data_IF_285756656353
#
_entry.id   IF_285756656353
#
_cell.length_a   1.000
_cell.length_b   1.000
_cell.length_c   1.000
_cell.angle_alpha   90.00
_cell.angle_beta   90.00
_cell.angle_gamma   90.00
#
_symmetry.space_group_name_H-M   'P 1'
#
loop_
_entity.id
_entity.type
_entity.pdbx_description
1 polymer ?
#
# COMPACT_ATOMS: atom_id res chain seq x y z
N UNK A 1 -72.26 -4.59 14.55
CA UNK A 1 -71.86 -4.16 12.66
C UNK A 1 -70.71 -3.50 13.27
N UNK A 2 -69.21 -3.92 13.42
CA UNK A 2 -68.32 -4.45 11.90
C UNK A 2 -68.56 -3.14 10.84
N UNK A 3 -67.98 -3.03 10.45
CA UNK A 3 -65.92 -3.46 10.43
C UNK A 3 -65.00 -1.90 9.94
N UNK A 4 -63.63 -2.73 10.34
CA UNK A 4 -62.40 -1.58 10.32
C UNK A 4 -62.42 -1.33 8.62
N UNK A 5 -62.08 -0.14 8.66
CA UNK A 5 -60.39 0.12 7.52
C UNK A 5 -59.69 1.31 7.46
N UNK A 6 -58.97 1.20 8.18
CA UNK A 6 -57.84 1.73 8.48
C UNK A 6 -56.80 1.26 7.42
N UNK A 7 -56.93 2.51 6.40
CA UNK A 7 -55.88 2.09 4.97
C UNK A 7 -54.76 3.01 5.52
N UNK A 8 -53.91 2.62 6.31
CA UNK A 8 -52.50 3.24 5.86
C UNK A 8 -51.97 2.61 4.91
N UNK A 9 -51.49 3.58 3.91
CA UNK A 9 -51.00 3.45 3.19
C UNK A 9 -48.92 3.29 2.88
N UNK A 10 -48.80 2.34 3.60
CA UNK A 10 -47.28 1.80 3.83
C UNK A 10 -46.60 1.84 2.44
N UNK A 11 -46.12 2.82 2.32
CA UNK A 11 -45.18 3.17 1.03
C UNK A 11 -43.65 2.50 1.67
N UNK A 12 -43.23 0.88 0.83
CA UNK A 12 -42.46 0.01 1.56
C UNK A 12 -41.94 0.74 -0.10
N UNK A 13 -40.52 1.16 0.60
CA UNK A 13 -39.65 1.73 -0.45
C UNK A 13 -38.34 -0.16 0.00
N UNK A 14 -38.71 -0.39 -0.88
CA UNK A 14 -37.74 -1.88 -1.37
C UNK A 14 -36.70 -0.66 -1.41
N UNK A 15 -35.77 -1.14 -0.18
CA UNK A 15 -34.22 -0.82 -0.45
C UNK A 15 -33.81 -1.86 -1.38
N UNK A 16 -32.84 -1.26 -2.24
CA UNK A 16 -32.13 -2.28 -3.15
C UNK A 16 -31.06 -2.45 -2.31
N UNK A 17 -31.06 -3.75 -2.46
CA UNK A 17 -29.91 -5.09 -1.81
C UNK A 17 -28.84 -4.36 -2.94
N UNK A 18 -27.88 -3.88 -2.95
CA UNK A 18 -27.02 -3.73 -3.63
C UNK A 18 -26.73 -5.72 -3.36
N UNK A 19 -26.50 -6.37 -4.09
CA UNK A 19 -26.00 -7.87 -3.83
C UNK A 19 -25.14 -8.05 -3.25
N UNK A 20 -24.79 -8.28 -2.40
CA UNK A 20 -23.65 -8.27 -1.51
C UNK A 20 -22.59 -9.06 -2.74
N UNK A 21 -21.53 -8.78 -3.32
CA UNK A 21 -20.65 -9.26 -4.18
C UNK A 21 -20.24 -10.36 -3.24
N UNK A 22 -20.23 -11.59 -3.67
CA UNK A 22 -19.77 -12.76 -3.06
C UNK A 22 -17.99 -13.06 -2.94
N UNK A 23 -17.69 -11.62 -1.67
CA UNK A 23 -16.45 -11.95 -1.22
C UNK A 23 -15.46 -12.69 -0.65
N UNK A 24 -16.50 -14.38 0.02
CA UNK A 24 -16.01 -15.06 0.97
C UNK A 24 -14.60 -15.63 -0.01
N UNK A 25 -13.92 -16.41 0.65
CA UNK A 25 -12.64 -17.42 0.09
C UNK A 25 -13.19 -18.38 1.12
N UNK A 26 -13.30 -19.17 -0.05
CA UNK A 26 -13.15 -20.77 0.44
C UNK A 26 -12.04 -21.31 -0.34
N UNK A 27 -11.02 -21.63 0.27
CA UNK A 27 -9.93 -22.00 -0.58
C UNK A 27 -9.58 -23.82 -0.60
N UNK A 28 -9.16 -24.11 -1.53
CA UNK A 28 -9.92 -26.03 -1.96
C UNK A 28 -8.55 -26.46 -0.88
N UNK A 29 -8.81 -27.54 -0.41
CA UNK A 29 -7.57 -28.08 0.76
C UNK A 29 -6.22 -28.31 -0.25
N UNK A 30 -6.12 -28.67 -1.58
CA UNK A 30 -5.26 -28.68 -2.32
C UNK A 30 -4.31 -27.15 -2.56
N UNK A 31 -4.91 -26.31 -2.49
CA UNK A 31 -4.49 -24.57 -2.81
C UNK A 31 -2.89 -24.49 -2.30
N UNK A 32 -2.50 -23.72 -3.01
CA UNK A 32 -1.09 -23.35 -2.77
C UNK A 32 -1.27 -22.56 -2.16
N UNK A 33 -0.11 -22.36 -1.19
CA UNK A 33 -0.07 -21.18 -0.58
C UNK A 33 1.42 -20.17 -0.97
N UNK A 34 1.14 -19.08 -0.93
CA UNK A 34 2.87 -17.53 -0.90
C UNK A 34 2.49 -16.97 0.67
N UNK A 35 3.82 -17.28 1.15
CA UNK A 35 3.85 -17.02 2.51
C UNK A 35 4.87 -15.69 2.43
N UNK A 36 3.83 -14.28 2.50
CA UNK A 36 4.41 -12.93 2.63
C UNK A 36 5.32 -12.77 3.81
N UNK A 37 6.11 -12.66 4.19
CA UNK A 37 7.50 -11.92 5.15
C UNK A 37 7.83 -10.47 5.21
N UNK A 38 8.04 -10.19 6.13
CA UNK A 38 8.29 -8.73 6.54
C UNK A 38 9.02 -8.79 7.64
N UNK A 39 10.27 -8.31 7.85
CA UNK A 39 10.71 -8.00 9.09
C UNK A 39 10.87 -6.41 8.97
N UNK A 40 10.72 -5.86 10.12
CA UNK A 40 10.34 -4.51 10.67
C UNK A 40 10.94 -4.18 11.65
N UNK A 41 11.85 -2.55 10.87
CA UNK A 41 12.48 -1.52 11.65
C UNK A 41 11.66 -1.34 13.09
N UNK A 42 12.68 -1.31 14.18
CA UNK A 42 12.53 -0.90 15.67
C UNK A 42 11.48 0.49 15.23
N UNK A 43 11.41 1.32 14.50
CA UNK A 43 10.59 2.61 14.70
C UNK A 43 9.18 2.50 13.59
N UNK A 44 9.42 1.54 12.95
CA UNK A 44 8.37 0.91 12.00
C UNK A 44 6.99 -0.17 12.66
N UNK A 45 5.77 0.33 11.98
CA UNK A 45 4.74 -0.80 11.93
C UNK A 45 4.34 -1.23 10.77
N UNK A 46 3.99 -2.46 10.67
CA UNK A 46 3.86 -3.01 9.08
C UNK A 46 1.95 -2.91 9.36
N UNK A 47 1.01 -2.48 8.35
CA UNK A 47 -0.21 -2.32 8.39
C UNK A 47 -0.70 -3.60 8.14
N UNK A 48 -1.66 -4.34 8.19
CA UNK A 48 -2.50 -5.56 7.70
C UNK A 48 -2.20 -5.61 6.00
N UNK A 49 -1.95 -6.60 5.42
CA UNK A 49 -1.72 -6.87 4.36
C UNK A 49 -2.68 -6.13 3.07
N UNK A 50 -2.95 -5.22 2.02
CA UNK A 50 -3.87 -4.90 1.64
C UNK A 50 -3.75 -6.11 0.34
N UNK A 51 -4.68 -6.83 -0.13
CA UNK A 51 -4.60 -8.34 -0.80
C UNK A 51 -5.91 -8.17 -1.44
N UNK A 52 -5.54 -8.08 -3.00
CA UNK A 52 -6.78 -8.21 -4.07
C UNK A 52 -6.87 -9.44 -4.63
N UNK A 53 -7.86 -10.32 -4.52
CA UNK A 53 -8.14 -11.50 -5.54
C UNK A 53 -9.12 -11.43 -6.58
N UNK A 54 -8.86 -11.65 -7.40
CA UNK A 54 -9.55 -11.51 -9.05
C UNK A 54 -10.56 -12.67 -9.74
N UNK A 55 -11.58 -12.49 -10.11
CA UNK A 55 -12.70 -13.67 -10.53
C UNK A 55 -12.64 -13.17 -12.15
N UNK A 56 -12.59 -13.70 -12.98
CA UNK A 56 -13.13 -14.27 -14.40
C UNK A 56 -14.80 -14.83 -14.36
N UNK A 57 -15.35 -15.08 -13.48
CA UNK A 57 -17.08 -15.83 -12.71
C UNK A 57 -17.23 -14.66 -11.96
N UNK A 58 -17.06 -13.87 -11.43
CA UNK A 58 -17.75 -12.66 -10.67
C UNK A 58 -17.34 -11.69 -11.54
N UNK A 59 -17.59 -11.46 -12.67
CA UNK A 59 -17.47 -9.87 -13.24
C UNK A 59 -18.34 -8.48 -12.54
N UNK A 60 -17.11 -7.56 -12.81
CA UNK A 60 -17.91 -6.09 -12.99
C UNK A 60 -17.82 -5.15 -14.47
N UNK A 61 -19.78 -4.91 -14.19
CA UNK A 61 -19.63 -3.83 -15.77
C UNK A 61 -18.98 -2.51 -15.28
N UNK A 62 -17.96 -2.16 -16.41
CA UNK A 62 -17.72 -0.86 -16.44
C UNK A 62 -18.31 -0.37 -17.53
N UNK A 63 -18.18 0.91 -17.42
CA UNK A 63 -19.02 2.21 -18.87
C UNK A 63 -17.47 2.64 -19.60
N UNK A 64 -17.89 2.45 -20.58
CA UNK A 64 -16.42 3.39 -21.60
C UNK A 64 -16.53 4.53 -21.81
N UNK A 65 -16.51 5.68 -22.72
CA UNK A 65 -16.53 7.19 -22.78
C UNK A 65 -17.49 7.63 -23.48
N UNK A 66 -18.00 6.45 -24.11
CA UNK A 66 -19.63 6.90 -24.74
C UNK A 66 -20.67 6.09 -24.12
N UNK A 67 -20.44 6.04 -22.60
CA UNK A 67 -21.37 5.07 -21.60
C UNK A 67 -22.26 3.54 -22.54
N UNK A 68 -21.18 2.97 -23.19
CA UNK A 68 -21.27 1.68 -22.73
C UNK A 68 -20.74 0.88 -21.96
N UNK A 69 -21.66 -0.08 -22.22
CA UNK A 69 -21.16 -1.14 -20.71
C UNK A 69 -20.69 -2.20 -21.05
N UNK A 70 -19.70 -2.47 -20.63
CA UNK A 70 -18.45 -3.85 -20.50
C UNK A 70 -18.21 -4.62 -19.76
N UNK A 71 -17.82 -5.92 -19.45
CA UNK A 71 -17.66 -6.55 -18.65
C UNK A 71 -15.87 -6.54 -18.38
N UNK A 72 -15.74 -6.57 -17.16
CA UNK A 72 -13.99 -6.89 -16.48
C UNK A 72 -14.39 -7.86 -15.53
N UNK A 73 -13.07 -8.68 -15.13
CA UNK A 73 -12.68 -9.40 -14.31
C UNK A 73 -13.23 -8.95 -12.72
N UNK A 74 -13.97 -9.08 -12.10
CA UNK A 74 -14.29 -8.91 -11.04
C UNK A 74 -13.04 -8.66 -9.72
N UNK A 75 -12.58 -7.91 -9.13
CA UNK A 75 -12.04 -7.96 -8.00
C UNK A 75 -12.80 -8.11 -6.43
N UNK A 76 -11.79 -8.92 -5.30
CA UNK A 76 -12.08 -8.57 -3.79
C UNK A 76 -11.12 -8.15 -3.29
N UNK A 77 -11.19 -6.68 -2.73
CA UNK A 77 -10.33 -6.28 -2.21
C UNK A 77 -10.56 -6.62 -0.06
N UNK A 78 -9.59 -7.06 0.19
CA UNK A 78 -9.27 -6.87 1.84
C UNK A 78 -8.46 -7.05 1.83
N UNK A 79 -8.29 -6.76 3.91
CA UNK A 79 -7.22 -7.01 4.61
C UNK A 79 -6.41 -8.02 5.31
N UNK A 80 -5.51 -8.17 5.21
CA UNK A 80 -4.88 -9.69 5.99
C UNK A 80 -4.39 -9.01 7.35
N UNK A 81 -4.77 -9.69 8.32
CA UNK A 81 -3.92 -9.04 9.85
C UNK A 81 -2.64 -9.92 9.65
N UNK A 82 -1.39 -9.21 9.80
CA UNK A 82 0.37 -9.63 10.06
C UNK A 82 -0.09 -10.06 11.14
N UNK A 83 0.52 -11.27 11.53
CA UNK A 83 0.83 -12.00 13.01
C UNK A 83 2.35 -11.32 13.10
N UNK A 84 2.92 -11.16 14.13
CA UNK A 84 4.43 -11.71 14.70
C UNK A 84 4.79 -13.06 15.46
N UNK A 85 5.66 -13.42 14.54
CA UNK A 85 5.89 -15.25 14.41
C UNK A 85 6.65 -15.02 15.86
N UNK A 86 7.45 -14.54 16.01
CA UNK A 86 8.46 -14.73 17.18
C UNK A 86 8.55 -13.37 17.84
N UNK A 87 8.41 -13.16 19.98
CA UNK A 87 8.21 -12.44 20.51
C UNK A 87 9.98 -11.63 20.39
N UNK A 88 10.77 -12.19 20.15
CA UNK A 88 12.32 -11.83 20.21
C UNK A 88 12.66 -11.21 18.67
N UNK A 89 11.99 -11.59 17.55
CA UNK A 89 12.12 -11.03 16.17
C UNK A 89 11.28 -9.69 15.85
N UNK A 90 11.16 -8.70 15.29
CA UNK A 90 10.45 -7.90 14.45
C UNK A 90 9.97 -8.73 13.31
N UNK A 91 9.38 -10.14 13.20
CA UNK A 91 8.94 -10.37 12.00
C UNK A 91 7.66 -10.94 11.44
N UNK A 92 7.27 -10.64 10.57
CA UNK A 92 5.77 -11.07 10.51
C UNK A 92 5.50 -11.44 9.04
N UNK A 93 4.11 -12.31 9.59
CA UNK A 93 4.38 -13.06 7.69
C UNK A 93 2.69 -13.42 7.95
N UNK A 94 2.34 -13.39 6.75
CA UNK A 94 0.74 -14.39 6.27
C UNK A 94 0.69 -14.95 5.41
N UNK A 95 -0.06 -16.16 5.41
CA UNK A 95 0.41 -16.91 4.27
C UNK A 95 -0.94 -16.23 3.65
N UNK A 96 -1.12 -16.05 1.82
CA UNK A 96 -1.95 -16.34 1.35
C UNK A 96 -2.63 -17.25 0.14
N UNK A 97 -3.46 -17.74 0.15
CA UNK A 97 -4.40 -18.93 -0.68
C UNK A 97 -3.88 -18.19 -2.06
N UNK A 98 -3.42 -18.99 -3.04
CA UNK A 98 -3.25 -18.61 -4.49
C UNK A 98 -4.76 -18.89 -5.18
N UNK A 99 -5.37 -19.93 -4.80
CA UNK A 99 -6.79 -20.19 -5.18
C UNK A 99 -7.23 -19.72 -4.22
N UNK A 100 -8.09 -18.21 -3.84
CA UNK A 100 -9.66 -18.52 -2.55
C UNK A 100 -10.20 -18.95 -2.72
N UNK A 101 -10.82 -19.45 -4.20
CA UNK A 101 -12.17 -20.03 -4.38
C UNK A 101 -13.16 -19.56 -4.12
N UNK A 102 -14.39 -20.21 -3.23
CA UNK A 102 -15.60 -19.70 -3.18
C UNK A 102 -16.24 -19.90 -4.11
N UNK A 103 -17.46 -19.18 -4.54
CA UNK A 103 -18.46 -19.28 -5.33
C UNK A 103 -17.57 -18.57 -7.24
N UNK A 104 -16.69 -17.39 -6.55
CA UNK A 104 -16.26 -17.01 -7.39
C UNK A 104 -14.69 -17.12 -8.39
N UNK A 105 -14.68 -18.36 -7.32
CA UNK A 105 -13.39 -18.79 -7.60
C UNK A 105 -12.43 -17.76 -7.38
N UNK A 106 -11.96 -16.91 -6.48
CA UNK A 106 -11.26 -16.28 -5.93
C UNK A 106 -9.82 -16.77 -6.54
N UNK A 107 -8.98 -15.59 -7.69
CA UNK A 107 -7.40 -16.20 -7.46
C UNK A 107 -6.65 -14.86 -6.85
N UNK A 108 -5.83 -14.94 -6.23
CA UNK A 108 -4.66 -14.42 -5.80
C UNK A 108 -4.05 -13.53 -6.88
N UNK A 109 -4.07 -11.47 -6.66
CA UNK A 109 -3.70 -11.08 -7.56
C UNK A 109 -2.58 -10.10 -7.27
N UNK A 110 -2.43 -9.35 -6.13
CA UNK A 110 -1.84 -8.50 -5.33
C UNK A 110 -1.91 -8.45 -4.50
N UNK A 111 -0.81 -8.25 -3.11
CA UNK A 111 -0.57 -7.95 -2.13
C UNK A 111 0.29 -7.15 -1.90
N UNK A 112 -0.31 -5.97 -0.88
CA UNK A 112 0.68 -4.46 -1.07
C UNK A 112 1.54 -4.70 0.93
N UNK A 113 2.49 -4.55 0.56
CA UNK A 113 3.19 -4.76 2.40
C UNK A 113 2.97 -3.05 2.49
N UNK A 114 3.02 -2.63 3.42
CA UNK A 114 2.40 -1.03 3.59
C UNK A 114 3.05 -0.75 5.48
N UNK A 115 4.35 0.32 5.23
CA UNK A 115 5.04 0.52 6.24
C UNK A 115 4.36 1.96 6.66
N UNK A 116 4.47 2.41 8.00
CA UNK A 116 4.24 3.45 8.72
C UNK A 116 5.02 3.91 9.98
N UNK A 117 5.65 4.86 10.68
CA UNK A 117 6.08 5.17 11.91
C UNK A 117 4.78 4.79 12.53
N UNK A 118 6.10 3.97 13.81
CA UNK A 118 4.61 3.83 14.81
C UNK A 118 4.18 4.85 15.54
N UNK A 119 5.78 6.19 15.65
CA UNK A 119 4.94 7.31 16.43
C UNK A 119 5.98 8.40 15.25
N UNK A 120 5.29 9.40 15.38
CA UNK A 120 5.81 10.53 14.87
C UNK A 120 6.42 12.09 15.08
N UNK A 121 6.47 11.60 17.02
CA UNK A 121 6.77 12.31 17.65
C UNK A 121 8.02 13.26 17.70
N UNK A 122 9.19 12.78 17.37
CA UNK A 122 10.61 12.73 17.15
C UNK A 122 10.82 13.39 16.19
N UNK A 123 9.78 13.66 15.14
CA UNK A 123 10.42 14.74 13.75
C UNK A 123 9.46 16.27 14.43
N UNK A 124 8.63 16.52 15.54
CA UNK A 124 7.81 17.23 16.09
C UNK A 124 6.87 17.63 15.86
N UNK A 125 5.61 18.21 16.69
CA UNK A 125 4.85 17.94 16.71
C UNK A 125 3.85 18.19 15.77
N UNK A 126 2.25 17.53 15.62
CA UNK A 126 2.00 17.34 13.97
C UNK A 126 2.50 17.00 12.86
N UNK A 127 3.57 16.17 13.23
CA UNK A 127 4.25 15.82 12.01
C UNK A 127 3.02 14.59 11.47
N UNK A 128 3.17 14.29 10.29
CA UNK A 128 2.58 13.11 10.11
C UNK A 128 3.48 12.11 9.33
N UNK A 129 2.58 10.55 9.30
CA UNK A 129 3.72 9.71 8.23
C UNK A 129 3.15 9.59 7.31
N UNK A 130 3.45 9.39 6.04
CA UNK A 130 2.94 8.92 4.99
C UNK A 130 3.92 7.54 4.78
N UNK A 131 2.50 6.19 4.71
CA UNK A 131 2.98 5.04 4.20
C UNK A 131 3.46 4.84 3.19
N UNK A 132 4.66 4.07 3.23
CA UNK A 132 5.60 3.32 2.06
C UNK A 132 5.04 2.03 2.37
N UNK A 133 4.70 1.89 0.73
CA UNK A 133 4.56 0.65 0.51
C UNK A 133 5.10 -0.19 -0.83
N UNK A 134 5.75 -1.45 -0.57
CA UNK A 134 5.67 -2.70 -2.02
C UNK A 134 4.66 -3.01 -2.32
N UNK A 135 4.62 -3.36 -3.94
CA UNK A 135 3.26 -4.00 -4.21
C UNK A 135 4.03 -5.53 -4.66
N UNK A 136 3.28 -6.52 -4.52
CA UNK A 136 3.81 -7.93 -5.14
C UNK A 136 2.40 -8.25 -5.84
N UNK A 137 3.01 -8.93 -7.26
CA UNK A 137 2.01 -8.72 -8.14
C UNK A 137 1.98 -10.05 -8.51
N UNK A 138 1.05 -11.28 -8.42
CA UNK A 138 0.29 -12.67 -8.69
C UNK A 138 -0.02 -13.34 -9.65
N UNK A 139 -0.48 -12.07 -10.46
CA UNK A 139 -0.99 -12.49 -11.95
C UNK A 139 -0.27 -11.23 -12.61
N UNK A 140 -0.74 -12.08 -14.16
CA UNK A 140 -0.52 -11.17 -15.54
C UNK A 140 -1.93 -9.97 -15.27
N UNK A 141 -2.41 -9.88 -14.97
CA UNK A 141 -3.81 -8.87 -14.84
C UNK A 141 -2.82 -8.33 -13.93
N UNK A 142 -2.00 -8.04 -12.78
CA UNK A 142 -1.61 -7.06 -12.09
C UNK A 142 -0.52 -6.84 -12.48
N UNK A 143 0.36 -7.59 -13.34
CA UNK A 143 1.54 -7.73 -13.78
C UNK A 143 1.71 -6.36 -15.47
N UNK A 144 1.00 -6.24 -16.09
CA UNK A 144 0.79 -5.91 -17.32
C UNK A 144 -0.41 -4.40 -17.06
N UNK A 145 -0.78 -4.22 -15.55
CA UNK A 145 -1.37 -2.66 -15.54
C UNK A 145 -0.49 -1.11 -16.10
N UNK A 146 0.58 -1.79 -16.70
CA UNK A 146 1.31 -0.77 -16.92
C UNK A 146 2.47 -0.12 -15.82
N UNK A 147 3.23 0.77 -16.22
CA UNK A 147 4.24 0.94 -15.66
C UNK A 147 5.96 -0.02 -15.39
N UNK A 148 6.57 0.51 -14.72
CA UNK A 148 7.89 -0.62 -14.69
C UNK A 148 7.64 -1.20 -13.67
N UNK A 149 8.21 -2.64 -13.58
CA UNK A 149 7.82 -3.62 -12.49
C UNK A 149 9.14 -4.31 -12.06
N UNK A 150 9.54 -4.95 -11.18
CA UNK A 150 10.60 -5.64 -10.96
C UNK A 150 9.98 -7.19 -10.90
N UNK A 151 11.16 -8.08 -11.64
CA UNK A 151 10.66 -9.41 -11.77
C UNK A 151 11.36 -10.09 -10.99
N UNK A 152 10.48 -10.51 -9.97
CA UNK A 152 11.28 -11.91 -8.90
C UNK A 152 10.57 -13.61 -9.45
N UNK A 153 12.40 -13.88 -9.40
CA UNK A 153 12.33 -15.26 -10.26
C UNK A 153 12.49 -16.65 -9.00
N UNK A 154 12.45 -16.37 -7.63
CA UNK A 154 12.63 -17.26 -7.00
C UNK A 154 11.84 -16.95 -5.43
N UNK A 155 12.08 -17.76 -4.53
CA UNK A 155 11.28 -17.46 -3.34
C UNK A 155 12.72 -16.80 -2.80
N UNK A 156 12.99 -15.75 -1.86
CA UNK A 156 13.85 -15.34 -0.99
C UNK A 156 13.36 -13.92 -0.52
N UNK A 157 14.67 -12.98 -0.54
CA UNK A 157 14.45 -11.61 0.22
C UNK A 157 14.64 -9.98 -1.16
N UNK A 158 13.59 -9.44 -0.65
CA UNK A 158 13.37 -7.82 -1.22
C UNK A 158 14.10 -6.69 0.00
N UNK A 159 15.44 -6.82 -0.53
CA UNK A 159 15.82 -5.86 0.54
C UNK A 159 16.31 -4.76 -0.04
N UNK A 160 16.03 -3.31 0.63
CA UNK A 160 15.90 -1.83 -0.13
C UNK A 160 16.59 -1.06 1.33
N UNK A 161 17.66 -0.43 0.83
CA UNK A 161 17.76 0.83 1.58
C UNK A 161 16.99 2.32 2.06
N UNK A 162 15.81 2.18 3.11
CA UNK A 162 15.08 3.79 3.56
C UNK A 162 15.72 4.60 4.36
N UNK A 163 15.53 5.69 4.25
CA UNK A 163 15.81 6.80 4.95
C UNK A 163 14.36 7.76 5.07
N UNK A 164 14.63 8.10 6.49
CA UNK A 164 13.48 9.18 7.43
C UNK A 164 14.07 10.15 6.12
N UNK A 165 13.02 10.73 4.81
CA UNK A 165 12.65 12.40 4.84
C UNK A 165 11.49 13.08 5.17
N UNK A 166 11.99 14.16 6.49
CA UNK A 166 11.41 14.97 6.80
C UNK A 166 10.93 16.08 5.61
N UNK A 167 9.42 16.36 5.14
CA UNK A 167 9.29 18.19 4.26
C UNK A 167 8.37 18.68 5.32
N UNK A 168 8.65 20.42 5.10
CA UNK A 168 7.83 20.78 6.33
C UNK A 168 7.48 22.26 5.06
N UNK A 169 6.37 22.34 4.75
CA UNK A 169 5.48 22.92 3.60
C UNK A 169 4.83 24.00 4.60
N UNK A 170 4.77 25.58 4.18
CA UNK A 170 4.11 26.58 4.32
C UNK A 170 2.78 27.53 3.82
N UNK A 171 3.24 26.72 2.65
CA UNK A 171 2.70 27.97 1.55
C UNK A 171 1.25 26.67 1.19
N UNK A 172 0.20 27.79 1.21
CA UNK A 172 -1.46 26.63 1.04
C UNK A 172 -2.14 25.92 2.27
N UNK A 173 -1.36 26.06 3.77
CA UNK A 173 -1.21 25.41 4.92
C UNK A 173 0.04 24.86 5.24
N UNK A 174 0.13 25.23 6.77
CA UNK A 174 1.45 24.13 7.32
C UNK A 174 1.08 23.36 7.31
N UNK A 175 2.10 22.20 6.52
CA UNK A 175 1.97 20.81 6.87
C UNK A 175 3.68 20.26 6.84
N UNK A 176 3.16 18.69 7.70
CA UNK A 176 5.15 18.57 8.10
C UNK A 176 4.75 16.84 7.85
N UNK A 177 5.81 16.13 6.94
CA UNK A 177 5.35 14.83 6.40
C UNK A 177 6.71 14.58 6.60
N UNK A 178 6.57 13.17 7.44
CA UNK A 178 8.17 12.28 7.71
C UNK A 178 7.74 11.26 6.28
N UNK A 179 8.47 10.54 5.22
CA UNK A 179 8.42 9.99 4.81
C UNK A 179 9.30 8.50 4.95
N UNK A 180 8.91 7.47 4.59
CA UNK A 180 9.81 6.18 4.53
C UNK A 180 10.12 5.97 3.28
N UNK A 181 11.44 6.79 2.33
CA UNK A 181 12.03 7.28 1.86
C UNK A 181 13.09 6.31 0.69
N UNK A 182 12.75 5.25 -0.10
CA UNK A 182 14.25 4.58 -1.03
C UNK A 182 13.94 5.09 -2.22
N UNK A 183 13.90 6.32 -2.81
CA UNK A 183 13.85 6.64 -3.78
C UNK A 183 12.71 6.42 -5.44
N UNK A 184 11.96 6.53 -4.23
CA UNK A 184 10.41 5.19 -5.21
C UNK A 184 9.47 5.43 -4.09
N UNK A 185 8.06 5.72 -5.35
CA UNK A 185 6.82 5.96 -4.43
C UNK A 185 6.11 4.80 -4.64
N UNK A 186 5.96 4.11 -5.86
CA UNK A 186 5.47 3.07 -6.22
C UNK A 186 6.22 1.53 -6.70
N UNK A 187 6.92 0.95 -5.67
CA UNK A 187 7.59 -0.19 -6.18
C UNK A 187 6.80 -1.15 -6.42
N UNK A 188 6.95 -2.24 -7.61
CA UNK A 188 6.32 -3.03 -8.05
C UNK A 188 6.95 -4.71 -8.66
N UNK A 189 6.33 -5.49 -7.78
CA UNK A 189 6.97 -6.80 -8.03
C UNK A 189 6.23 -7.81 -8.61
N UNK A 190 6.58 -8.28 -9.94
CA UNK A 190 6.29 -9.13 -10.55
C UNK A 190 6.38 -10.45 -10.03
N UNK A 191 5.50 -11.29 -9.04
CA UNK A 191 5.95 -12.06 -8.10
C UNK A 191 4.88 -13.28 -8.36
N UNK A 192 5.14 -13.73 -9.95
CA UNK A 192 3.95 -14.61 -10.23
C UNK A 192 4.20 -16.28 -9.65
N UNK A 193 5.66 -16.55 -9.43
CA UNK A 193 5.91 -18.30 -9.29
C UNK A 193 6.84 -18.54 -8.20
N UNK A 194 6.79 -17.95 -7.36
CA UNK A 194 7.20 -17.69 -5.84
C UNK A 194 6.50 -18.01 -4.90
N UNK A 195 6.63 -19.18 -4.00
CA UNK A 195 5.94 -19.51 -2.51
C UNK A 195 5.96 -18.72 -1.61
N UNK A 196 7.41 -18.02 -1.45
CA UNK A 196 7.87 -17.28 -0.23
C UNK A 196 8.52 -16.00 -1.09
N UNK A 197 8.27 -14.79 -0.03
CA UNK A 197 9.31 -13.61 -0.43
C UNK A 197 9.03 -12.89 1.11
N UNK A 198 10.25 -12.22 1.58
CA UNK A 198 10.67 -11.76 2.92
C UNK A 198 11.02 -10.50 2.49
N UNK A 199 10.17 -9.29 2.72
CA UNK A 199 10.62 -7.78 2.66
C UNK A 199 11.48 -7.29 3.93
N UNK A 200 12.45 -7.20 3.58
CA UNK A 200 13.67 -6.11 4.36
C UNK A 200 13.77 -5.53 4.58
N UNK A 201 13.23 -4.12 5.15
CA UNK A 201 13.58 -2.74 4.60
C UNK A 201 14.60 -2.65 5.71
N UNK A 202 15.35 -1.96 5.38
CA UNK A 202 17.08 -1.13 5.73
C UNK A 202 16.25 -0.17 6.32
N UNK A 203 15.92 0.47 7.50
CA UNK A 203 15.68 1.99 7.81
C UNK A 203 17.23 2.53 8.24
N UNK A 204 17.78 3.19 7.51
CA UNK A 204 18.64 4.46 8.10
C UNK A 204 18.05 5.43 8.83
N UNK A 205 17.96 5.30 10.11
CA UNK A 205 17.11 5.87 11.03
C UNK A 205 18.15 7.29 11.30
N UNK A 206 19.45 6.96 11.46
CA UNK A 206 20.24 7.80 11.55
C UNK A 206 20.45 9.03 10.43
N UNK A 207 19.87 8.49 9.68
CA UNK A 207 20.41 9.67 8.00
C UNK A 207 19.09 10.36 7.63
N UNK A 208 18.71 10.83 8.50
CA UNK A 208 17.28 12.09 8.46
C UNK A 208 17.62 13.45 7.73
N UNK A 209 16.54 13.25 6.77
CA UNK A 209 16.86 14.36 5.37
C UNK A 209 15.84 15.20 5.49
N UNK A 210 16.26 16.44 5.52
CA UNK A 210 14.92 17.61 5.70
C UNK A 210 14.69 18.15 4.13
N UNK A 211 13.60 18.47 4.02
CA UNK A 211 13.33 19.61 2.89
C UNK A 211 12.08 20.91 3.38
N UNK A 212 12.78 22.13 3.55
CA UNK A 212 12.03 23.00 3.76
C UNK A 212 11.28 24.16 3.19
N UNK A 213 9.89 23.72 2.68
CA UNK A 213 9.49 24.89 1.99
C UNK A 213 9.92 26.42 2.03
N UNK A 214 9.83 27.41 1.02
CA UNK A 214 9.38 28.43 1.14
C UNK A 214 8.41 29.28 2.01
N UNK A 215 8.49 30.04 3.65
CA UNK A 215 7.24 30.63 3.94
C UNK A 215 6.75 31.76 3.27
N UNK A 216 6.85 31.71 2.16
CA UNK A 216 6.64 33.43 1.58
C UNK A 216 6.34 33.03 -0.45
N UNK A 217 5.41 33.43 -0.97
CA UNK A 217 5.69 33.03 -2.73
C UNK A 217 6.56 34.05 -2.79
N UNK A 218 7.36 33.93 -3.55
CA UNK A 218 8.61 34.90 -3.63
C UNK A 218 9.94 34.02 -5.00
N UNK A 219 9.70 35.31 -6.37
CA UNK A 219 10.30 34.54 -7.48
C UNK A 219 11.82 34.42 -6.60
N UNK A 220 12.10 32.97 -6.77
CA UNK A 220 13.75 32.35 -6.83
C UNK A 220 13.35 32.05 -5.59
N UNK A 221 12.58 31.82 -4.66
CA UNK A 221 12.17 30.92 -3.24
C UNK A 221 12.30 29.51 -3.59
N UNK A 222 13.14 28.61 -3.10
CA UNK A 222 13.64 27.23 -3.47
C UNK A 222 12.96 26.62 -1.63
N UNK A 223 13.06 25.21 -2.15
CA UNK A 223 12.79 24.25 -1.15
C UNK A 223 14.60 24.31 -1.01
N UNK A 224 14.74 24.28 0.66
CA UNK A 224 15.83 23.91 1.06
C UNK A 224 16.49 22.64 1.49
N UNK A 225 16.83 21.63 0.68
CA UNK A 225 17.35 20.53 1.28
C UNK A 225 18.84 20.28 2.10
N UNK A 226 18.28 19.71 3.35
CA UNK A 226 19.33 19.23 4.74
C UNK A 226 19.35 18.12 4.56
N UNK A 227 21.76 17.41 4.79
CA UNK A 227 21.40 16.06 4.66
C UNK A 227 21.69 15.57 5.71
N UNK A 228 22.28 14.59 6.61
CA UNK A 228 22.59 14.14 7.37
C UNK A 228 23.94 14.71 8.04
N UNK A 229 24.82 15.05 7.05
CA UNK A 229 26.30 15.86 7.57
C UNK A 229 26.11 16.93 7.89
N UNK A 230 25.22 17.84 7.83
CA UNK A 230 24.63 19.32 7.81
C UNK A 230 24.57 19.71 6.09
N UNK A 231 25.05 19.37 4.94
CA UNK A 231 25.08 20.13 3.99
C UNK A 231 23.57 20.64 3.72
N UNK A 232 23.98 22.03 3.03
CA UNK A 232 22.23 22.52 2.39
C UNK A 232 22.18 22.64 1.16
N UNK A 233 21.18 22.69 0.44
CA UNK A 233 21.72 23.13 -1.47
C UNK A 233 20.03 23.25 -1.20
N UNK A 234 20.03 24.38 -2.27
CA UNK A 234 18.22 24.76 -2.71
C UNK A 234 17.81 23.57 -3.74
N UNK A 235 16.79 23.12 -3.94
CA UNK A 235 16.68 21.90 -4.56
C UNK A 235 15.01 22.23 -5.37
N UNK A 236 14.48 22.38 -6.96
CA UNK A 236 13.66 22.56 -7.13
C UNK A 236 12.27 21.35 -7.55
N UNK A 237 13.06 19.42 -7.18
CA UNK A 237 12.41 18.64 -7.21
C UNK A 237 11.83 18.81 -5.64
N UNK A 238 10.61 17.54 -5.82
CA UNK A 238 10.04 17.13 -4.73
C UNK A 238 11.01 16.32 -3.55
N UNK A 239 11.54 15.76 -4.38
CA UNK A 239 12.35 14.43 -3.56
C UNK A 239 13.97 14.24 -3.85
N UNK A 240 14.67 13.74 -2.70
CA UNK A 240 15.96 13.93 -2.72
C UNK A 240 16.69 12.65 -3.82
N UNK A 241 17.91 13.25 -4.59
CA UNK A 241 18.62 11.57 -5.73
C UNK A 241 19.27 10.80 -4.57
N UNK A 242 18.09 9.55 -4.51
CA UNK A 242 18.69 8.21 -3.58
C UNK A 242 19.84 7.86 -3.83
N UNK A 243 20.70 8.42 -4.82
CA UNK A 243 22.00 7.92 -5.60
C UNK A 243 23.17 8.51 -4.64
N UNK A 244 22.87 10.00 -3.76
CA UNK A 244 23.31 10.98 -2.92
C UNK A 244 23.06 10.35 -1.31
N UNK A 245 22.31 9.77 -1.28
CA UNK A 245 21.57 9.72 0.02
C UNK A 245 22.30 8.01 0.68
N UNK A 246 22.69 7.47 -0.35
CA UNK A 246 23.40 6.11 -0.56
C UNK A 246 24.80 6.42 0.15
N UNK A 247 25.60 7.71 -0.49
CA UNK A 247 26.37 7.73 -0.10
C UNK A 247 26.90 8.27 1.67
N UNK A 248 26.08 8.02 2.22
CA UNK A 248 25.59 8.29 3.56
C UNK A 248 25.07 6.66 4.54
N UNK A 249 25.83 6.05 3.57
CA UNK A 249 25.58 4.47 4.11
C UNK A 249 26.90 4.15 4.40
N UNK A 250 27.67 3.28 5.72
CA UNK A 250 28.87 3.23 5.61
C UNK A 250 29.38 1.84 5.79
#
# INVERSE_FOLDING_TARGET
MIEKCFILTLVIMLSGCVSERNRTLSPPEDTQWVTVGVNVPEELMVLPLAVIYRSEICKRTRHNSSGEAYEVPGYNSMEFPVSQKDSTKNFYDVKLARQGGGRCQWHLSVADIRLQYKNTLQFGQGTESVESSIRLEFDYLAANQGGWHQRINSDGLISKDYFPYLTEDFIGGYEKIIWIYNGKMDERYSALNINSITFYPLLHSDKLIKSIGPKKKEKGAHRTLIYPDGTTIPITEAFPDIDVLKKFIK
#
